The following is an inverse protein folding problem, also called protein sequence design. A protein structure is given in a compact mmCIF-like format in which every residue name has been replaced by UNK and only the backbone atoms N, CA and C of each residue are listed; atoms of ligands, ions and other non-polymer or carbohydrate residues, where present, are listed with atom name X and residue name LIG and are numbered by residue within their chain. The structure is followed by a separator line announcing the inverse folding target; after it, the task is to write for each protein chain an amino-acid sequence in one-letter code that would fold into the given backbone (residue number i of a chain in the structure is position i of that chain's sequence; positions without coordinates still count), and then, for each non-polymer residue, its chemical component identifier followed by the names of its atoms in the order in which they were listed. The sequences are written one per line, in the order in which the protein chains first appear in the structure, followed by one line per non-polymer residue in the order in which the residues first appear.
data_IF_392064022078
#
_entry.id   IF_392064022078
#
_cell.length_a   1.000
_cell.length_b   1.000
_cell.length_c   1.000
_cell.angle_alpha   90.00
_cell.angle_beta   90.00
_cell.angle_gamma   90.00
#
_symmetry.space_group_name_H-M   'P 1'
#
loop_
_entity.id
_entity.type
_entity.pdbx_description
1 polymer ?
#
# COMPACT_ATOMS: atom_id res chain seq x y z
N UNK A 1 -37.39 -18.14 -23.71
CA UNK A 1 -37.25 -17.12 -24.73
C UNK A 1 -38.04 -15.45 -24.56
N UNK A 2 -37.28 -14.70 -23.52
CA UNK A 2 -37.46 -13.37 -23.50
C UNK A 2 -36.48 -12.10 -23.85
N UNK A 3 -36.22 -11.50 -24.71
CA UNK A 3 -34.90 -10.77 -24.77
C UNK A 3 -35.83 -9.62 -24.49
N UNK A 4 -34.67 -8.81 -23.31
CA UNK A 4 -34.89 -7.33 -23.19
C UNK A 4 -34.10 -6.62 -23.04
N UNK A 5 -33.92 -5.81 -24.53
CA UNK A 5 -32.81 -4.94 -24.86
C UNK A 5 -32.97 -3.78 -23.81
N UNK A 6 -31.37 -2.77 -23.50
CA UNK A 6 -31.30 -2.08 -22.62
C UNK A 6 -30.60 -1.55 -23.66
N UNK A 7 -31.17 -0.12 -24.36
CA UNK A 7 -30.28 1.03 -25.35
C UNK A 7 -29.36 2.02 -24.39
N UNK A 8 -28.41 2.31 -24.98
CA UNK A 8 -27.81 3.32 -25.24
C UNK A 8 -27.90 4.08 -23.95
N UNK A 9 -26.73 4.71 -23.31
CA UNK A 9 -26.32 6.01 -22.90
C UNK A 9 -25.19 6.73 -23.72
N UNK A 10 -24.89 7.95 -23.76
CA UNK A 10 -24.37 8.59 -24.37
C UNK A 10 -22.88 8.79 -23.81
N UNK A 11 -22.53 9.09 -24.85
CA UNK A 11 -20.88 9.95 -24.35
C UNK A 11 -20.64 11.37 -24.38
N UNK A 12 -19.95 11.60 -23.25
CA UNK A 12 -19.33 12.89 -22.78
C UNK A 12 -17.69 13.20 -22.93
N UNK A 13 -17.49 13.60 -23.95
CA UNK A 13 -15.88 13.95 -24.22
C UNK A 13 -15.56 15.39 -23.21
N UNK A 14 -14.57 15.40 -21.94
CA UNK A 14 -14.14 16.39 -21.64
C UNK A 14 -12.94 16.74 -22.05
N UNK A 15 -12.85 17.60 -23.32
CA UNK A 15 -11.40 18.34 -23.37
C UNK A 15 -11.14 19.48 -22.72
N UNK A 16 -9.60 19.07 -21.71
CA UNK A 16 -9.15 20.87 -21.39
C UNK A 16 -7.67 20.24 -21.20
N UNK A 17 -7.68 21.06 -22.56
CA UNK A 17 -6.33 21.96 -22.27
C UNK A 17 -5.32 21.90 -21.38
N UNK A 18 -4.23 21.81 -21.21
CA UNK A 18 -3.35 22.73 -21.93
C UNK A 18 -2.54 23.81 -21.05
N UNK A 19 -0.94 23.62 -20.78
CA UNK A 19 -0.58 24.87 -19.57
C UNK A 19 0.95 24.23 -19.91
N UNK A 20 1.78 23.83 -21.23
CA UNK A 20 3.04 24.23 -21.06
C UNK A 20 3.38 25.43 -20.40
N UNK A 21 4.36 26.32 -19.92
CA UNK A 21 5.03 27.08 -19.75
C UNK A 21 6.51 26.74 -20.20
N UNK A 22 7.20 26.45 -20.84
CA UNK A 22 8.62 26.32 -21.64
C UNK A 22 8.70 27.67 -21.66
N UNK A 23 9.53 28.83 -21.38
CA UNK A 23 10.04 29.91 -21.07
C UNK A 23 12.04 30.13 -21.07
N UNK A 24 12.32 30.37 -21.61
CA UNK A 24 14.03 30.07 -22.27
C UNK A 24 14.86 30.87 -21.15
N UNK A 25 16.40 30.57 -20.95
CA UNK A 25 17.35 31.36 -20.67
C UNK A 25 18.04 32.64 -20.58
N UNK A 26 18.58 33.11 -20.35
CA UNK A 26 19.52 34.32 -20.98
C UNK A 26 19.06 35.35 -19.57
N UNK A 27 20.66 36.00 -19.25
CA UNK A 27 22.03 35.89 -19.54
C UNK A 27 22.49 36.17 -18.30
N UNK A 28 24.46 35.35 -18.09
CA UNK A 28 25.01 35.83 -17.60
C UNK A 28 25.71 37.37 -18.20
N UNK A 29 26.02 38.05 -17.03
CA UNK A 29 27.28 38.84 -16.80
C UNK A 29 27.15 39.56 -15.19
N UNK A 30 28.28 39.16 -14.55
CA UNK A 30 28.66 39.46 -13.54
C UNK A 30 28.98 40.99 -13.79
N UNK A 31 29.82 41.97 -12.97
CA UNK A 31 31.17 41.21 -12.12
C UNK A 31 30.85 42.17 -10.97
N UNK A 32 31.23 41.81 -9.74
CA UNK A 32 32.44 42.49 -8.53
C UNK A 32 31.84 42.67 -7.18
N UNK A 33 31.25 41.84 -6.88
CA UNK A 33 31.13 42.18 -4.94
C UNK A 33 32.54 41.51 -4.07
N UNK A 34 32.99 41.80 -3.47
CA UNK A 34 34.69 41.47 -2.89
C UNK A 34 33.96 41.02 -1.34
N UNK A 35 33.38 39.80 -1.34
CA UNK A 35 33.21 39.53 -0.21
C UNK A 35 34.60 38.84 0.75
N UNK A 36 34.38 39.40 1.70
CA UNK A 36 35.40 39.11 2.89
C UNK A 36 35.60 37.72 3.10
N UNK A 37 36.79 37.08 3.61
CA UNK A 37 36.80 35.76 3.98
C UNK A 37 36.37 35.69 5.47
N UNK A 38 35.40 34.64 5.77
CA UNK A 38 34.85 34.13 6.60
C UNK A 38 35.69 33.27 6.81
N UNK A 39 36.05 32.84 7.89
CA UNK A 39 37.13 32.06 8.78
C UNK A 39 36.57 30.54 8.39
N UNK A 40 36.53 29.95 8.57
CA UNK A 40 35.70 28.55 8.19
C UNK A 40 36.29 28.14 9.76
N UNK A 41 35.06 28.23 10.77
CA UNK A 41 35.58 27.19 12.00
C UNK A 41 35.09 25.85 11.25
N UNK A 42 36.10 25.08 11.95
CA UNK A 42 36.06 23.61 11.70
C UNK A 42 34.94 22.91 12.35
N UNK A 43 34.40 22.44 10.80
CA UNK A 43 32.61 21.86 10.93
C UNK A 43 32.51 20.60 11.96
N UNK A 44 32.31 20.58 13.04
CA UNK A 44 31.64 19.76 13.68
C UNK A 44 31.24 18.37 13.13
N UNK A 45 31.73 17.32 13.49
CA UNK A 45 31.11 16.38 13.16
C UNK A 45 30.20 16.71 13.29
N UNK A 46 29.01 15.71 12.12
CA UNK A 46 27.49 15.66 11.78
C UNK A 46 26.94 14.57 13.04
N UNK A 47 26.29 14.61 14.72
CA UNK A 47 26.11 13.58 14.86
C UNK A 47 25.79 12.64 14.04
N UNK A 48 26.45 11.40 14.29
CA UNK A 48 26.12 10.40 12.96
C UNK A 48 24.59 9.67 14.13
N UNK A 49 23.52 10.24 13.50
CA UNK A 49 22.61 9.14 14.17
C UNK A 49 22.50 7.70 13.72
N UNK A 50 22.73 7.19 14.75
CA UNK A 50 22.48 5.63 14.73
C UNK A 50 20.53 5.13 13.76
N UNK A 51 20.93 5.29 13.04
CA UNK A 51 19.42 4.74 12.60
C UNK A 51 19.04 3.32 13.33
N UNK A 52 18.07 3.19 14.06
CA UNK A 52 17.61 2.50 15.03
C UNK A 52 16.84 1.62 14.02
N UNK A 53 16.71 0.52 13.57
CA UNK A 53 16.23 -0.67 12.87
C UNK A 53 14.77 -0.58 12.87
N UNK A 54 13.88 0.10 11.96
CA UNK A 54 12.20 -0.02 12.25
C UNK A 54 11.91 -1.30 12.42
N UNK A 55 11.15 -1.81 13.75
CA UNK A 55 11.05 -3.25 14.17
C UNK A 55 9.45 -2.88 14.50
N UNK A 56 8.93 -1.80 13.51
CA UNK A 56 7.57 -1.60 14.01
C UNK A 56 6.03 -2.69 13.18
N UNK A 57 6.70 -3.04 11.76
CA UNK A 57 6.01 -4.25 10.99
C UNK A 57 5.68 -5.74 12.06
N UNK A 58 6.87 -5.71 12.65
CA UNK A 58 7.35 -6.99 13.62
C UNK A 58 6.59 -6.66 14.35
N UNK A 59 6.89 -5.61 15.52
CA UNK A 59 6.17 -5.31 16.52
C UNK A 59 4.67 -5.76 16.52
N UNK A 60 4.14 -5.12 15.46
CA UNK A 60 2.84 -5.21 15.24
C UNK A 60 2.26 -6.50 15.25
N UNK A 61 3.14 -7.15 14.68
CA UNK A 61 2.67 -9.04 14.40
C UNK A 61 2.90 -9.81 15.13
N UNK A 62 3.65 -9.42 16.05
CA UNK A 62 4.25 -10.11 17.32
C UNK A 62 2.69 -9.84 18.42
N UNK A 63 2.51 -8.67 18.93
CA UNK A 63 1.26 -8.10 19.36
C UNK A 63 -0.45 -8.90 19.54
N UNK A 64 0.18 -9.27 17.90
CA UNK A 64 -1.44 -9.79 17.12
C UNK A 64 -1.02 -12.15 17.56
N UNK A 65 0.11 -12.26 17.98
CA UNK A 65 0.53 -13.40 18.09
C UNK A 65 0.70 -13.75 16.53
N UNK A 66 0.99 -13.18 15.14
CA UNK A 66 0.97 -13.73 13.79
C UNK A 66 2.07 -14.34 13.80
N UNK A 67 2.51 -15.47 13.75
CA UNK A 67 3.86 -16.13 13.45
C UNK A 67 4.54 -15.81 11.50
N UNK A 68 5.40 -15.76 11.49
CA UNK A 68 6.41 -15.47 10.10
C UNK A 68 5.40 -16.90 9.22
N UNK A 69 5.02 -18.06 9.95
CA UNK A 69 4.53 -18.98 9.01
C UNK A 69 3.39 -18.69 8.75
N UNK A 70 2.88 -18.11 9.14
CA UNK A 70 1.10 -17.47 8.83
C UNK A 70 1.42 -16.19 7.69
N UNK A 71 2.10 -15.50 7.65
CA UNK A 71 2.06 -14.31 7.19
C UNK A 71 2.45 -15.03 5.99
N UNK A 72 3.48 -16.03 5.54
CA UNK A 72 4.05 -16.79 4.15
C UNK A 72 2.60 -17.49 4.15
N UNK A 73 2.02 -18.05 4.35
CA UNK A 73 0.85 -18.93 4.28
C UNK A 73 -0.34 -17.72 3.90
N UNK A 74 -0.66 -16.68 4.58
CA UNK A 74 -1.60 -15.58 3.91
C UNK A 74 -0.91 -15.07 2.43
N UNK A 75 0.25 -14.72 2.57
CA UNK A 75 1.06 -14.46 1.19
C UNK A 75 0.49 -15.15 0.03
N UNK A 76 0.93 -16.84 0.17
CA UNK A 76 1.04 -17.62 -0.64
C UNK A 76 -0.33 -17.98 -1.32
N UNK A 77 -1.63 -17.70 -0.66
CA UNK A 77 -2.90 -17.34 -0.89
C UNK A 77 -3.45 -16.11 -1.77
N UNK A 78 -2.67 -15.09 -1.22
CA UNK A 78 -2.98 -13.94 -2.33
C UNK A 78 -2.61 -14.06 -3.41
N UNK A 79 -0.60 -14.69 -3.85
CA UNK A 79 -0.16 -15.30 -4.94
C UNK A 79 -0.87 -15.85 -5.45
N UNK A 80 -1.74 -17.18 -5.16
CA UNK A 80 -2.24 -18.13 -5.82
C UNK A 80 -4.05 -17.56 -6.54
N UNK A 81 -4.31 -16.44 -5.95
CA UNK A 81 -5.51 -15.52 -6.39
C UNK A 81 -5.15 -14.07 -7.08
N UNK A 82 -4.62 -13.55 -7.60
CA UNK A 82 -3.53 -12.99 -7.96
C UNK A 82 -3.62 -11.71 -7.49
N UNK A 83 -3.43 -11.38 -6.37
CA UNK A 83 -2.68 -10.58 -5.69
C UNK A 83 -1.33 -10.16 -5.56
N UNK A 84 -0.57 -11.31 -6.20
CA UNK A 84 0.81 -10.74 -6.11
C UNK A 84 1.13 -11.42 -7.85
N UNK A 85 1.57 -10.77 -8.38
CA UNK A 85 2.43 -11.27 -9.43
C UNK A 85 3.20 -11.88 -9.91
N UNK A 86 4.01 -12.22 -8.21
CA UNK A 86 5.14 -13.38 -8.03
C UNK A 86 5.44 -13.76 -6.45
N UNK A 87 6.02 -14.67 -5.80
CA UNK A 87 5.56 -14.86 -4.90
C UNK A 87 6.57 -13.57 -3.82
N UNK A 88 5.78 -13.25 -3.06
CA UNK A 88 5.94 -12.15 -2.44
C UNK A 88 7.40 -12.47 -1.28
N UNK A 89 8.41 -11.44 -1.21
CA UNK A 89 9.68 -11.71 -0.59
C UNK A 89 9.11 -11.64 0.88
N UNK A 90 9.38 -11.71 2.22
CA UNK A 90 9.40 -11.66 3.42
C UNK A 90 8.84 -10.56 4.17
N UNK A 91 9.60 -9.41 3.79
CA UNK A 91 9.64 -8.27 3.96
C UNK A 91 7.79 -7.78 3.39
N UNK A 92 7.56 -7.87 2.08
CA UNK A 92 6.36 -7.38 1.63
C UNK A 92 5.30 -8.05 2.10
N UNK A 93 5.54 -9.77 2.35
CA UNK A 93 4.54 -10.55 3.14
C UNK A 93 4.26 -10.07 4.59
N UNK A 94 5.15 -9.83 5.39
CA UNK A 94 5.22 -8.68 6.70
C UNK A 94 3.77 -8.14 6.54
N UNK A 95 4.41 -6.64 5.48
CA UNK A 95 3.64 -5.50 5.21
C UNK A 95 2.11 -5.47 4.72
N UNK A 96 1.67 -7.17 4.05
CA UNK A 96 0.62 -7.23 3.26
C UNK A 96 -0.23 -7.67 4.55
N UNK A 97 0.46 -8.65 5.29
CA UNK A 97 -0.41 -8.98 6.65
C UNK A 97 -1.11 -7.96 7.26
N UNK A 98 0.08 -6.72 7.83
CA UNK A 98 -0.64 -6.03 8.56
C UNK A 98 -1.95 -5.14 8.05
N UNK A 99 -1.96 -4.68 6.59
CA UNK A 99 -3.29 -4.48 5.69
C UNK A 99 -4.15 -5.15 6.15
N UNK A 100 -4.42 -6.84 6.11
CA UNK A 100 -5.16 -7.52 6.12
C UNK A 100 -5.99 -7.89 7.46
N UNK A 101 -4.49 -7.63 8.31
CA UNK A 101 -4.87 -7.39 10.16
C UNK A 101 -5.92 -6.33 10.32
N UNK A 102 -5.65 -4.89 10.02
CA UNK A 102 -6.15 -3.91 9.74
C UNK A 102 -7.65 -4.49 8.83
N UNK A 103 -8.04 -5.03 8.28
CA UNK A 103 -8.91 -5.54 7.72
C UNK A 103 -10.16 -6.40 8.15
N UNK A 104 -9.23 -7.08 9.30
CA UNK A 104 -9.94 -8.39 10.33
C UNK A 104 -10.45 -7.03 11.48
N UNK A 105 -9.92 -5.92 12.04
CA UNK A 105 -10.19 -5.24 12.76
C UNK A 105 -11.20 -4.16 12.66
N UNK A 106 -11.27 -3.64 11.48
CA UNK A 106 -12.29 -3.32 10.95
C UNK A 106 -13.70 -3.74 10.72
N UNK A 107 -13.66 -4.99 10.49
CA UNK A 107 -14.95 -5.41 10.56
C UNK A 107 -15.36 -6.37 11.94
N UNK A 108 -14.22 -6.60 12.69
CA UNK A 108 -14.74 -6.83 14.11
C UNK A 108 -15.32 -5.73 14.70
N UNK A 109 -15.03 -4.38 14.33
CA UNK A 109 -15.54 -3.45 15.25
C UNK A 109 -16.23 -3.23 14.43
N UNK A 110 -16.72 -3.69 13.25
CA UNK A 110 -18.30 -3.24 12.54
C UNK A 110 -18.40 -2.02 11.56
N UNK A 111 -17.21 -1.41 11.53
CA UNK A 111 -16.95 -0.58 11.05
C UNK A 111 -16.88 -0.59 9.34
N UNK A 112 -16.43 -1.72 8.83
CA UNK A 112 -16.47 -2.25 7.95
C UNK A 112 -16.89 -4.00 7.91
N UNK A 113 -17.36 -4.50 6.43
CA UNK A 113 -17.71 -5.83 6.76
C UNK A 113 -16.93 -6.61 5.26
N UNK A 114 -17.02 -8.13 5.21
CA UNK A 114 -16.38 -8.63 4.38
C UNK A 114 -16.79 -8.44 2.59
N UNK A 115 -17.84 -8.22 2.75
CA UNK A 115 -18.61 -7.66 1.75
C UNK A 115 -18.00 -6.87 1.14
N UNK A 116 -17.56 -5.27 1.86
CA UNK A 116 -17.18 -4.48 1.25
C UNK A 116 -16.34 -4.26 0.71
N UNK A 117 -15.07 -4.86 1.23
CA UNK A 117 -13.71 -5.69 0.63
C UNK A 117 -13.72 -6.87 -0.25
N UNK A 118 -14.69 -7.36 -0.62
CA UNK A 118 -14.70 -8.34 -1.49
C UNK A 118 -15.36 -7.37 -2.44
N UNK A 119 -16.41 -6.48 -2.67
CA UNK A 119 -16.58 -5.98 -3.73
C UNK A 119 -15.67 -4.29 -4.02
N UNK A 120 -15.13 -4.39 -3.59
CA UNK A 120 -13.78 -3.15 -3.37
C UNK A 120 -12.54 -3.97 -4.44
N UNK A 121 -12.22 -5.37 -4.01
CA UNK A 121 -11.30 -5.74 -5.01
C UNK A 121 -11.99 -6.58 -6.43
N UNK A 122 -13.16 -6.86 -6.53
CA UNK A 122 -13.94 -6.96 -7.30
C UNK A 122 -13.90 -6.02 -8.69
N UNK A 123 -13.70 -4.39 -7.64
CA UNK A 123 -13.79 -3.27 -8.45
C UNK A 123 -12.56 -2.51 -9.77
N UNK A 124 -11.74 -3.40 -8.62
CA UNK A 124 -10.02 -2.98 -9.08
C UNK A 124 -9.42 -4.11 -9.92
N UNK A 125 -10.35 -5.28 -10.28
CA UNK A 125 -10.00 -6.31 -11.37
C UNK A 125 -10.06 -8.03 -11.01
N UNK A 126 -10.14 -8.04 -9.27
CA UNK A 126 -10.28 -9.70 -8.40
C UNK A 126 -11.77 -9.98 -9.79
N UNK A 127 -11.84 -11.53 -9.86
CA UNK A 127 -13.29 -12.98 -9.89
C UNK A 127 -13.34 -12.59 -9.04
N UNK A 128 -14.79 -13.23 -8.66
CA UNK A 128 -15.72 -13.61 -7.80
C UNK A 128 -14.97 -14.76 -7.30
N UNK A 129 -14.06 -15.73 -7.84
CA UNK A 129 -13.94 -16.82 -7.31
C UNK A 129 -12.60 -16.87 -6.67
N UNK A 130 -11.34 -15.99 -7.08
CA UNK A 130 -10.44 -15.46 -6.07
C UNK A 130 -10.43 -14.53 -4.76
N UNK A 131 -11.29 -13.22 -4.97
CA UNK A 131 -11.74 -12.55 -4.12
C UNK A 131 -12.67 -13.86 -2.87
N UNK A 132 -13.54 -14.72 -3.19
CA UNK A 132 -14.16 -15.55 -2.11
C UNK A 132 -13.11 -16.64 -1.89
N UNK A 133 -12.13 -16.99 -2.54
CA UNK A 133 -10.71 -18.21 -2.05
C UNK A 133 -10.18 -17.09 -0.78
N UNK A 134 -9.86 -16.05 -1.73
CA UNK A 134 -9.01 -15.33 -0.42
C UNK A 134 -9.32 -14.57 0.48
N UNK A 135 -10.53 -13.92 1.30
CA UNK A 135 -11.17 -13.63 2.06
C UNK A 135 -11.85 -15.16 2.48
N UNK A 136 -12.10 -16.05 2.23
CA UNK A 136 -12.53 -17.09 2.84
C UNK A 136 -10.87 -17.85 3.25
N UNK A 137 -9.85 -17.25 2.94
CA UNK A 137 -9.10 -17.85 4.17
C UNK A 137 -8.89 -16.76 5.43
N UNK A 138 -8.78 -15.37 5.02
CA UNK A 138 -8.42 -14.43 5.77
C UNK A 138 -9.63 -14.46 7.05
N UNK A 139 -10.75 -14.81 6.23
CA UNK A 139 -12.05 -14.77 7.21
C UNK A 139 -11.77 -15.82 8.62
N UNK A 140 -11.13 -17.11 7.42
CA UNK A 140 -11.39 -18.37 8.55
C UNK A 140 -10.55 -18.64 9.39
N UNK A 141 -9.23 -18.62 9.12
CA UNK A 141 -7.77 -19.08 9.25
C UNK A 141 -7.22 -17.71 9.73
N UNK A 142 -6.80 -16.67 9.04
CA UNK A 142 -5.75 -15.34 8.97
C UNK A 142 -6.57 -14.60 10.91
N UNK A 143 -7.77 -13.66 10.25
CA UNK A 143 -8.22 -13.03 11.47
C UNK A 143 -8.30 -13.73 13.01
N UNK A 144 -8.93 -14.95 13.15
CA UNK A 144 -9.04 -15.62 14.29
C UNK A 144 -7.43 -16.05 14.62
N UNK A 145 -6.59 -15.72 13.91
CA UNK A 145 -5.27 -16.33 14.56
C UNK A 145 -4.79 -14.67 15.24
N UNK A 146 -5.05 -13.94 14.80
CA UNK A 146 -5.02 -12.55 15.26
C UNK A 146 -5.09 -12.22 16.48
N UNK A 147 -6.34 -13.21 17.01
CA UNK A 147 -7.19 -12.92 18.83
C UNK A 147 -6.77 -13.73 19.50
N UNK A 148 -5.37 -14.64 19.49
CA UNK A 148 -5.76 -15.49 20.54
C UNK A 148 -4.29 -14.72 21.34
N UNK A 149 -4.89 -14.35 22.67
CA UNK A 149 -4.03 -14.24 23.67
C UNK A 149 -3.41 -15.03 23.98
N UNK A 150 -2.45 -15.39 23.82
CA UNK A 150 -1.15 -16.29 24.52
C UNK A 150 -1.09 -16.33 26.14
#
# INVERSE_FOLDING_TARGET
MRRFAVAGLTAATLLLTGCSSDSEPVGGNSPDEVVEPLAEEPAAPDPTVEETEDTSVQDYLDEHGISDAMVMRLAAIAEANNYADAPMETSDAKLFATVIGDHCEMVASGERTWNYYKEDDKSTGGTQSQVDAFYGFAQDTFCPSMTTEQ
#
